data_IF_251089636121
#
_entry.id   IF_251089636121
#
_cell.length_a   1.000
_cell.length_b   1.000
_cell.length_c   1.000
_cell.angle_alpha   90.00
_cell.angle_beta   90.00
_cell.angle_gamma   90.00
#
_symmetry.space_group_name_H-M   'P 1'
#
loop_
_entity.id
_entity.type
_entity.pdbx_description
1 polymer ?
#
# COMPACT_ATOMS: atom_id res chain seq x y z
N UNK A 1 -3.40 -13.93 5.00
CA UNK A 1 -2.78 -12.83 5.24
C UNK A 1 -2.77 -11.76 4.72
N UNK A 2 -2.20 -10.38 5.07
CA UNK A 2 -2.31 -9.40 4.40
C UNK A 2 -0.58 -8.98 4.53
N UNK A 3 -0.53 -7.46 3.70
CA UNK A 3 1.08 -6.58 3.79
C UNK A 3 1.45 -6.73 4.92
N UNK A 4 0.71 -6.39 5.93
CA UNK A 4 1.06 -5.90 7.37
C UNK A 4 1.89 -6.88 7.57
N UNK A 5 1.41 -8.08 7.67
CA UNK A 5 2.53 -9.66 8.19
C UNK A 5 4.16 -8.99 7.63
N UNK A 6 4.50 -8.41 6.69
CA UNK A 6 6.03 -8.23 6.43
C UNK A 6 6.39 -6.76 7.25
N UNK A 7 5.31 -6.03 7.48
CA UNK A 7 6.27 -5.00 8.21
C UNK A 7 5.91 -4.79 9.83
N UNK A 8 4.80 -5.32 10.41
CA UNK A 8 4.34 -5.54 11.95
C UNK A 8 5.70 -6.26 12.65
N UNK A 9 6.62 -7.46 12.45
CA UNK A 9 7.77 -8.09 12.50
C UNK A 9 8.94 -6.78 12.88
N UNK A 10 9.03 -5.89 12.18
CA UNK A 10 10.11 -4.91 12.38
C UNK A 10 9.24 -3.65 13.61
N UNK A 11 8.25 -3.83 13.74
CA UNK A 11 7.49 -2.74 14.29
C UNK A 11 7.48 -3.35 16.08
N UNK A 12 6.51 -4.68 16.20
CA UNK A 12 6.37 -5.08 17.57
C UNK A 12 6.64 -6.34 17.32
N UNK A 13 6.87 -6.92 18.39
CA UNK A 13 6.71 -8.83 18.73
C UNK A 13 5.21 -9.18 17.98
N UNK A 14 5.49 -10.16 17.08
CA UNK A 14 4.22 -11.08 16.82
C UNK A 14 4.19 -12.38 17.31
N UNK A 15 2.96 -12.99 17.69
CA UNK A 15 2.61 -13.93 18.50
C UNK A 15 3.18 -15.31 17.80
N UNK A 16 3.68 -15.15 16.37
CA UNK A 16 3.94 -15.85 15.33
C UNK A 16 5.10 -15.83 14.37
N UNK A 17 6.09 -16.37 14.31
CA UNK A 17 6.92 -16.38 12.99
C UNK A 17 6.44 -16.15 11.77
N UNK A 18 6.08 -15.11 10.78
CA UNK A 18 5.17 -15.22 9.20
C UNK A 18 5.81 -16.15 8.13
N UNK A 19 7.08 -16.71 8.70
CA UNK A 19 8.10 -17.17 7.69
C UNK A 19 8.11 -19.07 8.20
N UNK A 20 7.90 -19.10 9.71
CA UNK A 20 8.15 -20.63 10.07
C UNK A 20 6.82 -20.93 10.10
N UNK A 21 5.92 -20.38 10.29
CA UNK A 21 4.59 -21.06 11.15
C UNK A 21 3.61 -20.49 10.25
N UNK A 22 3.61 -20.44 9.09
CA UNK A 22 2.88 -20.32 8.21
C UNK A 22 2.90 -20.87 6.55
N UNK A 23 2.08 -21.65 6.10
CA UNK A 23 2.18 -22.22 4.55
C UNK A 23 1.56 -21.32 3.58
N UNK A 24 2.55 -20.88 2.60
CA UNK A 24 1.80 -19.77 1.78
C UNK A 24 1.13 -21.25 0.90
N UNK A 25 -0.65 -20.28 0.26
CA UNK A 25 -0.86 -20.61 -0.48
C UNK A 25 -0.84 -20.14 -2.09
N UNK A 26 -1.51 -18.66 -2.19
CA UNK A 26 -1.58 -18.08 -3.41
C UNK A 26 -1.40 -16.61 -2.59
N UNK A 27 -1.01 -15.36 -2.91
CA UNK A 27 -0.95 -14.12 -3.36
C UNK A 27 -2.91 -14.08 -3.90
N UNK A 28 -3.29 -13.70 -3.69
CA UNK A 28 -4.67 -13.82 -4.22
C UNK A 28 -5.19 -12.23 -5.31
N UNK A 29 -4.61 -11.11 -4.19
CA UNK A 29 -4.87 -9.39 -5.15
C UNK A 29 -3.96 -8.13 -4.44
N UNK A 30 -3.59 -7.59 -5.21
CA UNK A 30 -2.87 -6.37 -4.83
C UNK A 30 -3.47 -5.12 -4.84
N UNK A 31 -2.90 -4.37 -4.38
CA UNK A 31 -4.26 -3.42 -4.04
C UNK A 31 -2.57 -1.75 -3.70
N UNK A 32 -2.60 -1.26 -5.04
CA UNK A 32 -1.85 -0.19 -5.08
C UNK A 32 -2.61 1.13 -4.33
N UNK A 33 -1.62 2.07 -3.76
CA UNK A 33 -2.08 3.34 -2.56
C UNK A 33 -1.79 4.26 -4.00
N UNK A 34 -2.92 5.00 -3.75
CA UNK A 34 -2.65 6.52 -4.32
C UNK A 34 -2.42 7.58 -2.98
N UNK A 35 -1.79 8.29 -3.65
CA UNK A 35 -1.05 9.81 -3.00
C UNK A 35 -2.58 10.70 -3.65
N UNK A 36 -3.35 11.32 -2.39
CA UNK A 36 -4.22 12.69 -3.07
C UNK A 36 -4.15 13.64 -2.58
N UNK A 37 -4.24 14.73 -3.11
CA UNK A 37 -4.18 16.35 -2.06
C UNK A 37 -5.58 16.58 -2.16
N UNK A 38 -5.68 17.85 -1.16
CA UNK A 38 -6.86 18.23 -0.76
C UNK A 38 -7.03 19.24 -2.78
N UNK A 39 -8.36 19.59 -2.74
CA UNK A 39 -7.97 20.57 -4.17
C UNK A 39 -7.18 22.10 -3.94
N UNK A 40 -7.54 22.54 -2.81
CA UNK A 40 -6.85 23.96 -2.33
C UNK A 40 -5.62 24.50 -1.64
N UNK A 41 -4.96 22.64 -1.59
CA UNK A 41 -3.60 22.47 -1.79
C UNK A 41 -3.26 22.94 -3.06
N UNK A 42 -2.18 23.95 -3.73
CA UNK A 42 -1.39 24.45 -4.98
C UNK A 42 -0.21 23.30 -5.40
N UNK A 43 -0.76 21.93 -5.28
CA UNK A 43 0.07 20.76 -5.40
C UNK A 43 -0.83 20.28 -6.60
N UNK A 44 0.20 20.03 -7.52
CA UNK A 44 -0.60 18.76 -8.68
C UNK A 44 0.35 17.54 -9.24
N UNK A 45 1.75 17.88 -8.92
CA UNK A 45 2.67 16.65 -8.72
C UNK A 45 3.16 16.39 -7.50
N UNK A 46 3.66 15.45 -7.70
CA UNK A 46 4.72 14.89 -6.01
C UNK A 46 5.62 15.67 -6.34
N UNK A 47 6.54 16.31 -7.68
CA UNK A 47 6.87 17.26 -7.82
C UNK A 47 6.77 18.65 -6.53
N UNK A 48 5.44 19.32 -7.56
CA UNK A 48 5.19 20.46 -6.31
C UNK A 48 4.82 19.65 -4.80
N UNK A 49 4.44 18.98 -4.61
CA UNK A 49 4.61 18.23 -3.46
C UNK A 49 5.53 18.87 -2.33
N UNK A 50 7.04 18.25 -2.70
CA UNK A 50 8.10 18.40 -2.40
C UNK A 50 8.32 19.53 -2.02
N UNK A 51 8.11 20.72 -3.31
CA UNK A 51 8.55 22.33 -3.72
C UNK A 51 7.57 22.93 -2.43
N UNK A 52 6.52 22.27 -2.26
CA UNK A 52 5.96 23.02 -1.27
C UNK A 52 6.31 22.82 0.15
N UNK A 53 6.36 21.38 0.68
CA UNK A 53 7.26 20.45 1.74
C UNK A 53 8.30 21.52 2.12
N UNK A 54 9.01 21.74 0.92
CA UNK A 54 10.50 22.02 1.30
C UNK A 54 10.84 23.84 1.67
N UNK A 55 9.04 24.58 0.94
CA UNK A 55 9.12 26.06 1.32
C UNK A 55 8.51 26.05 2.70
N UNK A 56 7.59 25.11 3.48
CA UNK A 56 6.50 25.05 4.62
C UNK A 56 6.89 24.36 5.22
N UNK A 57 8.66 23.89 5.82
CA UNK A 57 8.53 23.20 7.13
C UNK A 57 7.82 22.75 7.99
N UNK A 58 7.20 21.69 7.94
CA UNK A 58 6.20 21.51 9.39
C UNK A 58 4.88 21.67 9.28
N UNK A 59 4.65 22.44 8.61
CA UNK A 59 3.16 22.76 8.10
C UNK A 59 2.25 21.60 7.06
N UNK A 60 2.93 20.57 7.11
CA UNK A 60 2.24 19.80 5.78
C UNK A 60 2.62 18.86 6.54
N UNK A 61 0.85 18.03 7.14
CA UNK A 61 0.90 16.75 7.41
C UNK A 61 0.04 15.84 6.48
N UNK A 62 0.05 14.29 6.57
CA UNK A 62 -0.65 13.38 5.65
C UNK A 62 -1.46 12.04 6.55
N UNK A 63 -2.45 11.83 5.99
CA UNK A 63 -3.46 10.59 6.33
C UNK A 63 -3.46 9.67 5.73
N UNK A 64 -3.60 8.64 6.76
CA UNK A 64 -3.25 7.00 6.21
C UNK A 64 -4.47 5.91 6.68
N UNK A 65 -5.24 4.93 6.95
CA UNK A 65 -5.70 3.82 7.33
C UNK A 65 -5.24 3.52 8.82
N UNK A 66 -3.87 3.72 9.16
CA UNK A 66 -3.72 3.87 10.42
C UNK A 66 -1.57 3.65 10.81
N UNK A 67 -1.56 3.11 11.32
CA UNK A 67 0.08 2.95 12.03
C UNK A 67 0.52 1.05 11.52
N UNK A 68 1.52 1.30 10.76
CA UNK A 68 1.99 0.13 10.17
C UNK A 68 1.27 -0.11 8.86
N UNK A 69 0.01 0.16 8.34
CA UNK A 69 -0.24 -0.36 7.04
C UNK A 69 0.48 0.06 5.92
N UNK A 70 0.62 -0.72 5.31
CA UNK A 70 1.77 -0.36 3.95
C UNK A 70 1.74 1.38 3.05
N UNK A 71 0.59 1.83 3.62
CA UNK A 71 0.23 3.20 3.40
C UNK A 71 1.26 4.20 4.38
N UNK A 72 1.58 3.52 5.30
CA UNK A 72 2.17 4.42 6.66
C UNK A 72 3.26 4.26 6.11
N UNK A 73 3.88 3.25 5.81
CA UNK A 73 5.20 3.63 5.30
C UNK A 73 5.46 3.89 4.17
N UNK A 74 4.26 3.66 2.58
CA UNK A 74 4.98 4.35 1.53
C UNK A 74 5.08 6.04 2.29
N UNK A 75 4.13 7.38 3.22
CA UNK A 75 4.31 8.10 3.30
C UNK A 75 5.59 8.58 3.98
N UNK A 76 5.99 7.54 4.97
CA UNK A 76 7.56 7.55 5.37
C UNK A 76 8.85 7.37 4.30
N UNK A 77 8.46 6.19 3.95
CA UNK A 77 9.79 6.29 2.94
C UNK A 77 9.35 7.01 1.76
N UNK A 78 8.52 7.77 1.20
CA UNK A 78 8.47 9.37 0.63
C UNK A 78 9.03 10.07 0.94
N UNK A 79 8.57 10.73 2.27
CA UNK A 79 9.57 11.86 2.86
C UNK A 79 10.82 11.98 3.31
N UNK A 80 11.40 10.14 3.91
CA UNK A 80 12.92 10.09 3.74
C UNK A 80 13.23 10.21 2.60
N UNK A 81 13.00 9.69 1.17
CA UNK A 81 13.90 10.11 -0.32
C UNK A 81 13.88 10.97 -0.31
N UNK A 82 12.07 11.77 -0.28
CA UNK A 82 12.20 13.01 -1.18
C UNK A 82 13.13 13.85 0.03
N UNK A 83 13.47 13.65 1.20
CA UNK A 83 14.45 14.87 2.23
C UNK A 83 13.31 16.06 2.58
N UNK A 84 12.29 15.66 2.91
CA UNK A 84 11.01 16.47 3.42
C UNK A 84 10.31 15.87 4.19
N UNK A 85 9.39 16.95 5.55
CA UNK A 85 9.17 16.32 6.50
C UNK A 85 7.53 16.69 6.57
N UNK A 86 6.96 15.28 6.79
CA UNK A 86 5.17 15.74 7.09
C UNK A 86 5.10 14.94 8.12
N UNK A 87 4.34 15.76 8.83
CA UNK A 87 3.34 14.93 9.89
C UNK A 87 2.28 13.85 9.64
N UNK A 88 2.73 12.68 9.95
CA UNK A 88 1.67 11.62 9.91
C UNK A 88 0.58 11.30 10.78
N UNK A 89 -0.73 11.65 10.35
CA UNK A 89 -2.39 11.38 10.73
C UNK A 89 -2.76 10.12 10.87
N UNK A 90 -2.75 9.23 11.80
CA UNK A 90 -3.20 8.11 11.90
C UNK A 90 -4.77 8.32 11.84
N UNK A 91 -5.55 7.53 10.84
CA UNK A 91 -6.93 6.83 11.16
C UNK A 91 -6.90 5.42 11.62
N UNK A 92 -8.54 5.40 11.70
CA UNK A 92 -8.99 4.06 11.97
C UNK A 92 -9.53 3.49 10.52
N UNK A 93 -8.75 3.91 9.25
CA UNK A 93 -8.78 2.94 8.33
C UNK A 93 -9.53 4.51 7.10
N UNK A 94 -10.62 5.00 7.36
CA UNK A 94 -11.15 6.12 6.40
C UNK A 94 -10.44 7.28 6.56
N UNK A 95 -9.44 8.38 6.15
CA UNK A 95 -9.04 9.51 5.96
C UNK A 95 -9.77 10.60 4.98
N UNK A 96 -10.54 9.92 3.84
CA UNK A 96 -10.56 10.56 2.84
C UNK A 96 -11.51 11.76 3.07
N UNK A 97 -12.52 11.68 3.97
CA UNK A 97 -13.39 12.98 4.43
C UNK A 97 -12.59 14.35 4.44
N UNK A 98 -11.04 13.93 5.51
CA UNK A 98 -10.28 14.93 6.09
C UNK A 98 -9.89 15.67 5.09
N UNK A 99 -9.22 14.82 4.01
CA UNK A 99 -8.37 15.24 3.16
C UNK A 99 -9.54 16.09 2.20
N UNK A 100 -10.76 15.81 1.94
CA UNK A 100 -11.49 16.72 0.94
C UNK A 100 -12.04 17.95 1.74
N UNK A 101 -11.75 18.09 2.96
CA UNK A 101 -12.49 19.10 3.64
C UNK A 101 -10.80 19.81 4.25
N UNK A 102 -10.17 19.60 3.91
CA UNK A 102 -8.27 20.02 4.06
C UNK A 102 -7.96 20.40 5.52
N UNK A 103 -8.75 19.88 6.21
CA UNK A 103 -8.12 19.13 7.62
C UNK A 103 -6.79 18.29 7.56
N UNK A 104 -6.76 17.77 6.82
CA UNK A 104 -5.42 16.91 6.84
C UNK A 104 -5.28 17.11 5.10
N UNK A 105 -4.29 17.81 4.23
CA UNK A 105 -3.83 18.46 3.13
C UNK A 105 -3.50 17.27 2.28
N UNK A 106 -2.98 15.78 2.56
CA UNK A 106 -2.31 14.62 1.68
C UNK A 106 -3.14 13.40 2.33
N UNK A 107 -3.66 12.89 1.68
CA UNK A 107 -3.93 11.23 1.71
C UNK A 107 -3.54 9.96 1.09
N UNK A 108 -2.72 9.00 1.68
CA UNK A 108 -2.58 7.83 1.32
C UNK A 108 -3.58 6.77 1.44
N UNK A 109 -4.06 6.44 0.69
CA UNK A 109 -5.57 5.19 0.46
C UNK A 109 -5.58 4.86 -0.59
N UNK A 110 -5.54 3.37 -0.82
CA UNK A 110 -5.95 2.32 -1.21
C UNK A 110 -6.63 2.65 -2.72
N UNK A 111 -6.23 2.41 -4.02
CA UNK A 111 -6.60 3.07 -5.36
C UNK A 111 -8.65 2.94 -5.25
N UNK A 112 -9.12 1.91 -5.21
CA UNK A 112 -10.35 1.84 -4.76
C UNK A 112 -11.01 2.37 -3.94
N UNK A 113 -10.64 3.24 -2.90
CA UNK A 113 -11.39 3.96 -2.30
C UNK A 113 -11.24 5.45 -2.35
N UNK A 114 -9.78 6.04 -3.16
CA UNK A 114 -9.39 7.26 -3.38
C UNK A 114 -9.57 7.56 -4.97
N UNK A 115 -10.05 6.55 -5.62
CA UNK A 115 -10.02 6.99 -7.16
C UNK A 115 -11.57 7.25 -7.41
N UNK A 116 -12.39 7.10 -6.89
CA UNK A 116 -13.88 7.57 -7.10
C UNK A 116 -14.18 8.74 -6.79
N UNK A 117 -13.11 9.79 -5.74
CA UNK A 117 -13.23 10.99 -5.43
C UNK A 117 -12.12 11.69 -6.19
N UNK A 118 -11.17 11.06 -6.61
CA UNK A 118 -10.28 11.39 -7.72
C UNK A 118 -11.44 11.98 -9.11
N UNK A 119 -12.10 10.95 -9.84
CA UNK A 119 -12.58 10.69 -10.61
C UNK A 119 -13.78 12.34 -10.38
N UNK A 120 -14.56 12.52 -9.41
CA UNK A 120 -15.93 13.20 -9.17
C UNK A 120 -15.14 14.11 -8.57
N UNK A 121 -13.79 14.50 -8.97
CA UNK A 121 -13.07 16.01 -8.36
C UNK A 121 -13.15 16.69 -7.25
N UNK A 122 -13.26 15.80 -6.34
CA UNK A 122 -13.67 16.20 -4.88
C UNK A 122 -12.39 16.38 -4.02
N UNK A 123 -11.27 15.93 -4.63
CA UNK A 123 -9.85 15.62 -4.21
C UNK A 123 -8.78 15.73 -5.52
N UNK A 124 -7.29 15.77 -5.66
CA UNK A 124 -6.78 15.39 -6.91
C UNK A 124 -5.30 14.37 -6.32
N UNK A 125 -5.93 13.16 -7.21
CA UNK A 125 -4.64 12.40 -7.27
C UNK A 125 -3.71 12.69 -8.23
N UNK A 126 -2.38 12.03 -7.22
CA UNK A 126 -0.91 12.82 -7.85
C UNK A 126 -0.02 11.66 -8.44
N UNK A 127 -0.01 10.39 -7.32
CA UNK A 127 0.26 9.31 -7.70
C UNK A 127 0.63 8.14 -7.35
N UNK A 128 0.78 6.61 -7.71
CA UNK A 128 0.34 5.23 -7.43
C UNK A 128 1.71 5.20 -6.55
N UNK A 129 1.68 4.03 -5.70
CA UNK A 129 2.55 3.77 -5.11
C UNK A 129 3.07 1.95 -5.63
N UNK A 130 2.86 1.67 -6.77
CA UNK A 130 2.71 0.71 -7.36
C UNK A 130 4.08 0.72 -8.24
N UNK A 131 4.75 -0.34 -8.40
CA UNK A 131 6.09 -0.10 -9.73
C UNK A 131 5.15 0.07 -11.35
N UNK A 132 3.91 -0.07 -11.75
CA UNK A 132 3.48 0.36 -12.89
C UNK A 132 2.29 1.04 -12.27
N UNK A 133 1.44 1.76 -13.27
CA UNK A 133 0.22 2.18 -13.10
C UNK A 133 -0.92 1.28 -12.73
N UNK A 134 -1.43 1.47 -11.62
CA UNK A 134 -2.47 0.99 -11.47
C UNK A 134 -3.71 0.79 -12.15
N UNK A 135 -4.55 -0.65 -12.75
CA UNK A 135 -5.65 -0.28 -13.54
C UNK A 135 -6.99 0.75 -13.24
N UNK A 136 -7.16 0.64 -11.81
CA UNK A 136 -7.86 1.86 -11.24
C UNK A 136 -7.64 3.03 -11.32
N UNK A 137 -6.13 3.33 -12.03
CA UNK A 137 -5.67 4.70 -11.99
C UNK A 137 -5.03 4.89 -13.20
N UNK A 138 -4.99 4.27 -14.01
CA UNK A 138 -4.57 4.82 -15.07
C UNK A 138 -3.88 5.42 -15.56
N UNK A 139 -4.56 6.86 -15.53
CA UNK A 139 -4.00 8.10 -15.80
C UNK A 139 -2.55 8.52 -14.77
N UNK A 140 -3.05 8.03 -13.27
CA UNK A 140 -1.93 8.47 -12.67
C UNK A 140 -0.54 8.22 -12.66
N UNK A 141 0.81 8.61 -12.42
CA UNK A 141 1.66 8.49 -12.95
C UNK A 141 2.18 7.54 -11.17
N UNK A 142 3.38 6.59 -11.54
CA UNK A 142 3.98 5.87 -10.43
C UNK A 142 4.76 6.81 -9.63
N UNK A 143 4.89 6.83 -8.16
CA UNK A 143 6.34 7.58 -7.96
C UNK A 143 7.87 7.05 -8.60
N UNK A 144 7.92 5.94 -8.80
CA UNK A 144 9.10 5.51 -9.60
C UNK A 144 9.18 6.41 -10.97
N UNK A 145 8.02 6.53 -11.73
CA UNK A 145 8.11 7.55 -12.65
C UNK A 145 8.08 9.03 -12.66
N UNK A 146 8.36 9.35 -11.04
CA UNK A 146 8.37 10.59 -10.47
C UNK A 146 9.16 11.21 -9.61
N UNK A 147 10.72 9.76 -10.04
CA UNK A 147 11.93 10.55 -9.63
C UNK A 147 12.15 9.61 -8.68
N UNK A 148 11.56 8.70 -7.93
CA UNK A 148 11.78 7.51 -6.66
C UNK A 148 11.63 6.17 -7.30
N UNK A 149 12.97 5.94 -8.69
CA UNK A 149 13.01 4.54 -9.57
C UNK A 149 13.00 3.26 -7.88
N UNK A 150 12.27 2.24 -8.34
CA UNK A 150 11.97 1.37 -7.88
C UNK A 150 11.45 1.08 -6.18
N UNK A 151 10.82 2.44 -5.76
CA UNK A 151 9.60 2.71 -4.76
C UNK A 151 8.47 2.03 -5.27
N UNK A 152 8.12 1.12 -4.29
CA UNK A 152 7.34 0.41 -4.18
C UNK A 152 6.71 -0.04 -2.80
N UNK A 153 5.09 0.06 -2.59
CA UNK A 153 4.60 0.13 -1.65
C UNK A 153 2.79 -0.07 -1.65
N UNK A 154 2.85 -1.46 -1.55
CA UNK A 154 1.50 -1.79 -2.43
C UNK A 154 0.21 -2.95 -1.18
N UNK A 155 -0.33 -3.05 -1.25
CA UNK A 155 -1.24 -3.76 0.07
C UNK A 155 -1.42 -4.70 -1.09
N UNK A 156 -1.52 -6.11 0.00
CA UNK A 156 -1.59 -7.48 -0.59
C UNK A 156 -2.15 -8.61 0.04
N UNK A 157 -2.84 -9.31 -0.45
CA UNK A 157 -3.40 -10.28 0.47
C UNK A 157 -3.19 -11.68 0.02
N UNK A 158 -3.17 -12.11 0.88
CA UNK A 158 -2.48 -14.23 -0.04
C UNK A 158 -3.67 -14.56 1.38
N UNK A 159 -3.65 -16.08 0.61
CA UNK A 159 -4.14 -17.36 1.10
C UNK A 159 -2.96 -17.92 2.21
N UNK A 160 -3.03 -18.08 3.54
CA UNK A 160 -2.07 -18.75 4.16
C UNK A 160 -2.58 -19.92 4.85
N UNK A 161 -2.12 -20.91 5.39
CA UNK A 161 -2.52 -21.92 6.05
C UNK A 161 -1.59 -22.10 7.43
N UNK A 162 -2.17 -23.09 8.40
CA UNK A 162 -1.08 -22.66 9.48
C UNK A 162 -0.05 -23.60 9.12
N UNK A 163 1.10 -23.71 9.93
CA UNK A 163 2.20 -24.53 9.93
C UNK A 163 2.63 -26.12 9.24
N UNK A 164 3.32 -26.26 8.30
CA UNK A 164 3.44 -27.60 7.60
C UNK A 164 2.21 -27.77 7.22
N UNK A 165 1.38 -27.40 6.11
CA UNK A 165 0.37 -27.68 5.36
C UNK A 165 0.21 -28.76 4.26
N UNK A 166 0.17 -29.88 4.26
CA UNK A 166 0.44 -30.93 3.63
C UNK A 166 0.40 -30.48 2.25
N UNK A 167 1.08 -30.48 1.05
CA UNK A 167 1.47 -30.19 -0.33
C UNK A 167 0.38 -30.28 -0.96
N UNK A 168 -0.36 -31.86 -1.11
CA UNK A 168 -1.78 -32.11 -1.64
C UNK A 168 -2.70 -31.37 -1.15
N UNK A 169 -2.79 -30.56 0.05
CA UNK A 169 -4.17 -29.31 0.28
C UNK A 169 -3.64 -28.23 0.04
N UNK A 170 -2.82 -28.00 -0.33
CA UNK A 170 -2.43 -26.52 -0.67
C UNK A 170 -2.21 -26.32 -2.41
N UNK A 171 -1.71 -27.20 -2.79
CA UNK A 171 -1.78 -27.51 -4.25
C UNK A 171 -3.47 -27.44 -4.42
N UNK A 172 -4.21 -28.31 -4.04
CA UNK A 172 -5.67 -28.18 -4.14
C UNK A 172 -6.58 -26.80 -3.68
N UNK A 173 -6.70 -26.24 -2.86
CA UNK A 173 -7.06 -25.05 -2.66
C UNK A 173 -6.18 -23.95 -3.20
N UNK A 174 -5.09 -24.00 -3.62
CA UNK A 174 -4.51 -23.02 -4.41
C UNK A 174 -5.37 -23.21 -5.94
N UNK A 175 -5.49 -24.54 -6.54
CA UNK A 175 -6.39 -24.55 -7.75
C UNK A 175 -7.43 -24.44 -7.89
N UNK A 176 -8.46 -24.15 -6.78
CA UNK A 176 -9.51 -23.57 -6.72
C UNK A 176 -10.50 -21.97 -6.78
N UNK A 177 -8.96 -21.78 -5.86
CA UNK A 177 -8.71 -20.29 -5.37
C UNK A 177 -8.40 -19.58 -7.03
N UNK A 178 -7.64 -20.42 -7.82
CA UNK A 178 -7.22 -20.01 -9.57
C UNK A 178 -8.31 -20.07 -9.50
N UNK A 179 -9.57 -20.70 -9.85
CA UNK A 179 -11.22 -21.20 -11.09
C UNK A 179 -11.65 -19.77 -10.18
N UNK A 180 -11.70 -19.22 -9.32
CA UNK A 180 -12.68 -18.28 -8.65
C UNK A 180 -12.03 -17.22 -9.44
N UNK A 181 -10.39 -16.55 -9.40
CA UNK A 181 -9.73 -15.78 -9.57
C UNK A 181 -9.93 -15.43 -11.53
N UNK A 182 -10.08 -16.43 -12.39
CA UNK A 182 -10.14 -16.69 -13.49
C UNK A 182 -11.41 -16.64 -14.13
N UNK A 183 -12.38 -16.80 -13.18
CA UNK A 183 -13.93 -16.05 -13.65
C UNK A 183 -14.51 -14.73 -13.98
N UNK A 184 -14.37 -14.59 -15.17
CA UNK A 184 -14.71 -13.28 -15.77
C UNK A 184 -15.71 -12.08 -14.79
N UNK A 185 -17.10 -12.93 -14.21
CA UNK A 185 -17.57 -11.69 -13.52
C UNK A 185 -16.99 -11.52 -12.28
N UNK A 186 -15.94 -12.24 -10.91
CA UNK A 186 -15.60 -11.83 -10.77
C UNK A 186 -14.21 -11.08 -10.86
N UNK A 187 -13.74 -11.45 -11.71
CA UNK A 187 -12.74 -10.44 -12.43
C UNK A 187 -12.95 -8.98 -12.34
N UNK A 188 -13.98 -8.91 -13.23
CA UNK A 188 -14.82 -7.45 -13.51
C UNK A 188 -15.49 -6.58 -12.21
N UNK A 189 -16.04 -7.50 -11.44
CA UNK A 189 -16.24 -6.96 -9.74
C UNK A 189 -14.68 -6.28 -9.07
N UNK A 190 -13.82 -7.32 -9.05
CA UNK A 190 -12.67 -6.81 -8.31
C UNK A 190 -11.99 -5.77 -8.94
N UNK A 191 -11.77 -5.69 -10.65
CA UNK A 191 -11.49 -4.63 -10.69
C UNK A 191 -12.59 -2.99 -10.81
N UNK A 192 -13.69 -3.72 -11.00
CA UNK A 192 -14.28 -2.46 -10.41
C UNK A 192 -14.22 -1.68 -9.01
N UNK A 193 -14.23 -2.81 -8.05
CA UNK A 193 -13.57 -2.01 -6.98
C UNK A 193 -11.79 -1.85 -6.76
N UNK A 194 -11.05 -1.24 -7.93
CA UNK A 194 -9.62 -0.97 -7.91
C UNK A 194 -8.77 -2.35 -7.47
N UNK A 195 -9.14 -2.96 -7.36
CA UNK A 195 -8.22 -4.53 -7.07
C UNK A 195 -7.90 -5.31 -8.06
N UNK A 196 -6.35 -5.50 -8.20
CA UNK A 196 -5.77 -6.27 -9.15
C UNK A 196 -5.85 -7.85 -8.38
N UNK A 197 -6.18 -8.69 -9.40
CA UNK A 197 -6.52 -10.11 -8.89
C UNK A 197 -4.95 -10.52 -9.22
N UNK A 198 -4.27 -11.45 -8.67
CA UNK A 198 -3.17 -12.20 -9.42
C UNK A 198 -3.68 -13.70 -9.14
N UNK A 199 -2.85 -14.79 -8.33
CA UNK A 199 -3.00 -15.93 -8.52
C UNK A 199 -1.33 -16.46 -8.63
N UNK A 200 -0.51 -15.94 -7.28
CA UNK A 200 0.69 -16.66 -7.24
C UNK A 200 0.93 -18.01 -7.10
N UNK A 201 2.30 -18.55 -7.54
CA UNK A 201 2.37 -19.83 -7.07
C UNK A 201 2.54 -19.46 -5.22
N UNK A 202 2.82 -20.89 -4.66
CA UNK A 202 3.22 -20.50 -2.97
C UNK A 202 4.86 -20.24 -2.90
N UNK A 203 5.04 -21.15 -4.06
CA UNK A 203 6.95 -20.34 -3.86
C UNK A 203 6.72 -18.40 -3.99
N UNK A 204 6.06 -18.27 -5.07
CA UNK A 204 6.33 -16.78 -5.09
C UNK A 204 5.91 -16.02 -4.04
N UNK A 205 4.80 -16.30 -3.87
CA UNK A 205 4.14 -15.72 -2.18
C UNK A 205 4.91 -15.62 -1.69
N UNK A 206 6.25 -17.41 -1.00
CA UNK A 206 6.94 -16.99 0.18
C UNK A 206 8.23 -16.51 -0.28
N UNK A 207 8.18 -15.94 -1.40
CA UNK A 207 9.54 -15.31 -1.80
C UNK A 207 9.43 -13.96 -1.64
N UNK A 208 8.46 -13.25 -1.85
CA UNK A 208 7.56 -11.81 -1.66
C UNK A 208 7.92 -11.95 -0.14
N UNK A 209 7.32 -12.24 0.42
CA UNK A 209 7.08 -12.23 2.03
C UNK A 209 8.15 -12.25 2.41
N UNK A 210 9.43 -13.11 2.35
CA UNK A 210 10.77 -13.15 2.87
C UNK A 210 11.53 -11.82 2.25
N UNK A 211 11.24 -11.55 1.18
CA UNK A 211 12.10 -10.21 0.47
C UNK A 211 11.74 -8.55 1.52
N UNK A 212 10.41 -8.97 1.35
CA UNK A 212 9.64 -7.57 2.15
C UNK A 212 10.14 -7.27 3.55
N UNK A 213 9.85 -8.85 3.99
CA UNK A 213 10.41 -8.23 6.17
C UNK A 213 11.78 -7.64 6.01
N UNK A 214 12.75 -8.11 5.32
CA UNK A 214 14.25 -7.46 5.45
C UNK A 214 14.35 -5.93 4.90
N UNK A 215 13.89 -6.06 3.76
CA UNK A 215 13.32 -4.52 3.16
C UNK A 215 12.29 -3.42 4.04
N UNK A 216 11.39 -3.97 4.74
CA UNK A 216 10.93 -2.98 5.76
C UNK A 216 11.01 -2.93 7.10
N UNK A 217 12.06 -4.04 7.23
CA UNK A 217 12.85 -3.37 8.60
C UNK A 217 14.03 -2.71 8.44
N UNK A 218 14.47 -2.46 7.15
CA UNK A 218 15.51 -0.92 7.09
C UNK A 218 15.00 -0.02 6.36
N UNK A 219 13.79 0.31 5.72
CA UNK A 219 13.15 1.52 5.63
C UNK A 219 12.06 2.03 7.25
N UNK A 220 11.66 0.98 7.99
CA UNK A 220 11.30 1.33 9.28
C UNK A 220 13.05 1.99 10.12
N UNK A 221 13.55 1.64 10.06
CA UNK A 221 14.91 1.70 10.74
C UNK A 221 15.53 3.37 10.55
N UNK A 222 15.51 3.45 8.92
CA UNK A 222 16.09 4.12 8.07
C UNK A 222 15.42 5.56 8.47
N UNK A 223 13.65 5.82 8.03
CA UNK A 223 12.74 6.80 8.00
C UNK A 223 12.88 6.71 9.94
N UNK A 224 13.23 6.15 10.59
CA UNK A 224 13.17 6.63 12.10
C UNK A 224 11.71 6.43 12.83
N UNK A 225 10.94 5.30 11.87
CA UNK A 225 9.39 5.00 12.36
C UNK A 225 9.17 4.69 13.52
N UNK A 226 9.21 5.53 14.77
CA UNK A 226 8.42 4.84 15.68
C UNK A 226 7.34 4.18 16.12
N UNK A 227 7.62 3.08 16.69
CA UNK A 227 6.13 2.05 16.85
C UNK A 227 5.29 2.82 18.09
N UNK A 228 4.54 2.93 17.98
CA UNK A 228 3.76 3.85 18.97
C UNK A 228 3.79 2.89 20.49
N UNK A 229 4.14 3.53 21.25
CA UNK A 229 3.93 3.73 22.88
C UNK A 229 2.56 3.26 22.46
#
# INVERSE_FOLDING_TARGET
GNAAITILPSMQALPFDPLKDLTTISTSLVMPSVFVVNNDLPVKSIADLIAYAKANPGKLSYGTPGVGTPQHIAGELFCHLAGIKMEHIPYRGANLTDVMSGVVPVGIQNAGAGMPLVRDGRVRGIAVTSLKRATAAPDLPTLAEQGFPGFEATSWFALLGPANLPKPIVDKVRAESLKVLADIEYKKRFEAMGLDLVGSTPEETRAAIAADIPKWAKVIKDAGIKTGQ
#
